data_IF_239689405721
#
_entry.id   IF_239689405721
#
_cell.length_a   1.000
_cell.length_b   1.000
_cell.length_c   1.000
_cell.angle_alpha   90.00
_cell.angle_beta   90.00
_cell.angle_gamma   90.00
#
_symmetry.space_group_name_H-M   'P 1'
#
loop_
_entity.id
_entity.type
_entity.pdbx_description
1 polymer ?
#
# COMPACT_ATOMS: atom_id res chain seq x y z
N UNK A 1 18.75 18.46 43.70
CA UNK A 1 18.01 16.95 43.22
C UNK A 1 16.93 17.95 42.66
N UNK A 2 17.42 18.03 41.68
CA UNK A 2 15.98 18.08 40.29
C UNK A 2 15.50 16.64 40.12
N UNK A 3 14.27 17.13 39.82
CA UNK A 3 13.44 15.73 39.66
C UNK A 3 13.04 16.23 38.58
N UNK A 4 13.52 15.80 37.24
CA UNK A 4 13.15 15.66 35.90
C UNK A 4 11.74 15.25 35.82
N UNK A 5 11.07 16.10 35.94
CA UNK A 5 9.35 15.70 35.43
C UNK A 5 8.78 15.52 33.37
N UNK A 6 8.98 14.36 33.35
CA UNK A 6 9.08 13.63 32.19
C UNK A 6 8.05 13.43 31.24
N UNK A 7 8.33 14.64 30.09
CA UNK A 7 7.83 14.33 28.54
C UNK A 7 6.42 13.56 28.59
N UNK A 8 5.54 13.56 29.41
CA UNK A 8 4.04 13.70 29.23
C UNK A 8 2.79 14.90 29.48
N UNK A 9 3.90 16.30 29.64
CA UNK A 9 2.81 17.74 29.53
C UNK A 9 3.29 18.26 28.19
N UNK A 10 4.24 17.54 27.41
CA UNK A 10 4.79 17.85 25.69
C UNK A 10 4.03 17.01 24.85
N UNK A 11 3.12 16.02 25.07
CA UNK A 11 2.21 15.16 23.74
C UNK A 11 0.70 15.66 24.94
N UNK A 12 0.73 16.15 25.85
CA UNK A 12 -0.87 16.45 26.07
C UNK A 12 -0.59 18.04 25.25
N UNK A 13 -0.06 18.77 25.42
CA UNK A 13 0.16 20.36 24.75
C UNK A 13 -0.05 19.83 23.12
N UNK A 14 0.90 19.20 22.43
CA UNK A 14 0.63 18.63 21.27
C UNK A 14 -0.80 18.10 20.72
N UNK A 15 -1.78 17.21 21.27
CA UNK A 15 -2.97 16.63 21.28
C UNK A 15 -3.65 18.31 21.68
N UNK A 16 -3.77 19.13 22.15
CA UNK A 16 -4.33 20.39 23.25
C UNK A 16 -3.99 21.10 21.30
N UNK A 17 -2.75 21.65 20.69
CA UNK A 17 -2.45 22.15 19.40
C UNK A 17 -3.27 21.42 18.40
N UNK A 18 -3.74 20.66 18.15
CA UNK A 18 -4.23 19.90 17.15
C UNK A 18 -5.72 20.11 17.32
N UNK A 19 -6.46 19.93 18.66
CA UNK A 19 -7.40 19.69 18.85
C UNK A 19 -7.99 21.40 19.20
N UNK A 20 -7.47 22.43 19.18
CA UNK A 20 -7.51 23.57 19.21
C UNK A 20 -7.01 24.04 17.19
N UNK A 21 -6.40 23.56 16.58
CA UNK A 21 -6.50 23.82 15.31
C UNK A 21 -7.93 23.36 14.87
N UNK A 22 -8.45 22.19 15.38
CA UNK A 22 -9.61 21.33 14.54
C UNK A 22 -10.79 22.45 15.45
N UNK A 23 -10.70 22.35 16.54
CA UNK A 23 -11.75 23.34 17.32
C UNK A 23 -11.96 24.68 17.39
N UNK A 24 -11.08 25.65 16.47
CA UNK A 24 -11.28 27.35 15.89
C UNK A 24 -11.46 27.35 14.69
N UNK A 25 -11.82 26.21 13.42
CA UNK A 25 -12.09 26.28 12.57
C UNK A 25 -12.60 27.19 11.61
N UNK A 26 -12.90 28.60 12.26
CA UNK A 26 -13.51 29.73 11.41
C UNK A 26 -13.11 30.80 12.00
N UNK A 27 -12.06 31.83 11.23
CA UNK A 27 -12.13 33.03 11.90
C UNK A 27 -10.89 33.79 12.29
N UNK A 28 -9.70 32.73 12.25
CA UNK A 28 -8.25 33.28 12.52
C UNK A 28 -7.43 33.35 11.00
N UNK A 29 -7.05 34.52 10.63
CA UNK A 29 -6.64 34.74 8.81
C UNK A 29 -5.37 33.50 9.09
N UNK A 30 -4.14 33.51 9.41
CA UNK A 30 -3.49 32.71 9.81
C UNK A 30 -3.32 31.39 9.48
N UNK A 31 -4.85 30.70 10.28
CA UNK A 31 -4.84 29.70 10.42
C UNK A 31 -5.47 29.06 9.13
N UNK A 32 -6.16 29.84 8.49
CA UNK A 32 -6.38 29.83 6.85
C UNK A 32 -5.36 30.05 6.10
N UNK A 33 -4.68 30.52 6.25
CA UNK A 33 -3.39 30.69 5.52
C UNK A 33 -2.64 30.12 5.10
N UNK A 34 -2.26 29.07 6.75
CA UNK A 34 -1.96 27.67 6.77
C UNK A 34 -2.41 26.57 6.29
N UNK A 35 -3.25 26.29 6.06
CA UNK A 35 -4.57 25.70 5.61
C UNK A 35 -4.38 25.59 4.23
N UNK A 36 -4.30 26.78 3.90
CA UNK A 36 -4.56 26.88 2.38
C UNK A 36 -2.89 26.87 1.62
N UNK A 37 -2.03 27.08 2.40
CA UNK A 37 -0.79 27.01 1.82
C UNK A 37 -0.38 25.19 1.45
N UNK A 38 -0.82 24.78 2.71
CA UNK A 38 -0.82 23.19 2.95
C UNK A 38 -1.67 22.65 1.86
N UNK A 39 -2.45 23.33 1.61
CA UNK A 39 -3.44 22.26 0.20
C UNK A 39 -2.76 22.73 -0.93
N UNK A 40 -2.53 24.16 -1.30
CA UNK A 40 -1.62 24.53 -2.20
C UNK A 40 -0.47 23.68 -2.80
N UNK A 41 0.40 23.08 -1.34
CA UNK A 41 1.63 22.44 -2.17
C UNK A 41 1.18 20.68 -1.72
N UNK A 42 -0.01 20.53 -1.74
CA UNK A 42 -0.59 19.29 -1.86
C UNK A 42 -1.09 19.00 -3.06
N UNK A 43 -1.73 20.03 -3.90
CA UNK A 43 -2.41 20.06 -5.15
C UNK A 43 -1.39 19.76 -6.24
N UNK A 44 -0.06 21.29 -5.92
CA UNK A 44 0.81 20.72 -7.09
C UNK A 44 1.76 19.60 -6.44
N UNK A 45 1.93 19.11 -5.70
CA UNK A 45 2.12 17.19 -5.24
C UNK A 45 1.10 16.64 -6.35
N UNK A 46 0.04 16.58 -6.15
CA UNK A 46 -0.92 16.02 -6.71
C UNK A 46 -1.01 16.16 -8.66
N UNK A 47 -0.68 17.31 -8.86
CA UNK A 47 -0.41 17.88 -10.22
C UNK A 47 0.68 17.16 -10.74
N UNK A 48 2.20 17.50 -9.91
CA UNK A 48 3.42 16.40 -9.82
C UNK A 48 2.83 14.93 -9.94
N UNK A 49 2.31 14.09 -9.56
CA UNK A 49 1.82 13.12 -9.27
C UNK A 49 0.61 12.45 -10.40
N UNK A 50 0.21 13.43 -11.30
CA UNK A 50 -0.79 13.29 -12.33
C UNK A 50 -2.02 13.18 -12.19
N UNK A 51 -2.54 14.06 -10.50
CA UNK A 51 -3.74 13.53 -10.17
C UNK A 51 -4.36 14.65 -10.60
N UNK A 52 -5.32 14.95 -11.39
CA UNK A 52 -6.34 15.98 -11.76
C UNK A 52 -7.80 16.15 -11.20
N UNK A 53 -8.22 17.52 -10.96
CA UNK A 53 -9.04 17.83 -10.02
C UNK A 53 -10.43 17.66 -10.58
N UNK A 54 -10.88 17.34 -11.90
CA UNK A 54 -11.74 16.21 -12.67
C UNK A 54 -12.19 14.77 -11.83
N UNK A 55 -13.17 15.05 -11.22
CA UNK A 55 -13.43 13.68 -10.28
C UNK A 55 -13.64 12.05 -11.02
N UNK A 56 -13.61 12.45 -12.47
CA UNK A 56 -13.61 11.18 -12.98
C UNK A 56 -12.64 10.27 -12.88
N UNK A 57 -11.45 10.25 -11.98
CA UNK A 57 -10.43 9.42 -11.84
C UNK A 57 -10.27 7.87 -11.57
N UNK A 58 -10.95 7.31 -12.36
CA UNK A 58 -11.45 6.36 -12.33
C UNK A 58 -10.29 4.78 -12.70
N UNK A 59 -8.75 5.63 -12.95
CA UNK A 59 -7.89 5.26 -13.10
C UNK A 59 -7.07 5.04 -11.78
N UNK A 60 -7.09 5.85 -11.21
CA UNK A 60 -6.46 5.95 -9.46
C UNK A 60 -7.56 5.03 -8.33
N UNK A 61 -8.86 4.82 -8.53
CA UNK A 61 -10.01 3.91 -8.17
C UNK A 61 -9.32 2.60 -8.62
N UNK A 62 -8.94 2.30 -9.97
CA UNK A 62 -8.56 0.88 -10.04
C UNK A 62 -7.03 0.89 -9.56
N UNK A 63 -6.50 1.80 -9.32
CA UNK A 63 -4.78 1.65 -8.67
C UNK A 63 -5.51 0.92 -7.29
N UNK A 64 -5.95 1.39 -6.46
CA UNK A 64 -6.59 1.63 -5.16
C UNK A 64 -6.98 0.40 -5.21
N UNK A 65 -8.30 -0.48 -5.90
CA UNK A 65 -8.67 -1.65 -5.85
C UNK A 65 -7.30 -2.56 -6.34
N UNK A 66 -6.49 -2.04 -7.47
CA UNK A 66 -5.86 -3.42 -7.47
C UNK A 66 -4.74 -3.35 -6.37
N UNK A 67 -3.87 -2.62 -5.48
CA UNK A 67 -3.44 -2.63 -4.53
C UNK A 67 -3.70 -3.05 -3.52
N UNK A 68 -5.17 -3.33 -2.97
CA UNK A 68 -6.16 -3.93 -2.01
C UNK A 68 -6.26 -5.43 -2.12
N UNK A 69 -6.20 -5.90 -3.58
CA UNK A 69 -6.53 -7.10 -4.37
C UNK A 69 -5.67 -7.68 -4.22
N UNK A 70 -3.98 -6.90 -4.45
CA UNK A 70 -2.74 -7.44 -4.04
C UNK A 70 -2.79 -7.60 -2.41
N UNK A 71 -2.83 -6.81 -1.54
CA UNK A 71 -2.66 -7.44 -0.31
C UNK A 71 -3.61 -8.38 0.12
N UNK A 72 -5.39 -8.36 -0.23
CA UNK A 72 -5.71 -9.80 0.01
C UNK A 72 -5.50 -10.82 -0.72
N UNK A 73 -4.58 -11.11 -1.52
CA UNK A 73 -3.96 -12.16 -2.45
C UNK A 73 -3.06 -12.96 -1.34
N UNK A 74 -2.12 -11.59 -0.90
CA UNK A 74 -1.20 -12.13 0.23
C UNK A 74 -1.73 -12.34 1.71
N UNK A 75 -2.76 -11.66 2.31
CA UNK A 75 -3.88 -11.93 3.47
C UNK A 75 -4.05 -13.39 3.38
N UNK A 76 -4.70 -14.21 2.17
CA UNK A 76 -4.75 -15.27 1.93
C UNK A 76 -4.06 -16.01 1.96
N UNK A 77 -2.60 -16.22 1.40
CA UNK A 77 -1.37 -16.80 1.52
C UNK A 77 -0.91 -17.03 3.33
N UNK A 78 -1.74 -16.36 4.17
CA UNK A 78 -1.28 -16.66 5.81
C UNK A 78 -1.94 -17.80 6.15
N UNK A 79 -3.27 -18.14 5.56
CA UNK A 79 -3.83 -19.35 5.84
C UNK A 79 -3.14 -20.48 6.05
N UNK A 80 -3.18 -21.08 7.36
CA UNK A 80 -1.90 -22.36 7.55
C UNK A 80 -2.77 -23.55 7.40
N UNK A 81 -3.70 -23.82 6.56
CA UNK A 81 -4.36 -24.93 5.90
C UNK A 81 -3.65 -24.97 4.44
N UNK A 82 -2.94 -23.73 4.16
CA UNK A 82 -2.41 -24.18 2.77
C UNK A 82 -1.01 -24.75 2.66
N UNK A 83 -0.57 -24.70 4.43
CA UNK A 83 1.35 -25.41 4.55
C UNK A 83 1.08 -27.07 5.54
N UNK A 84 -0.05 -27.28 5.79
CA UNK A 84 -0.71 -28.42 6.29
C UNK A 84 -1.03 -29.54 6.06
N UNK A 85 -0.49 -31.05 6.05
CA UNK A 85 -1.48 -31.46 5.16
C UNK A 85 -2.73 -31.65 6.15
N UNK A 86 -4.09 -32.20 5.90
CA UNK A 86 -4.85 -32.50 6.94
C UNK A 86 -4.82 -33.87 7.38
N UNK A 87 -4.80 -34.27 8.56
CA UNK A 87 -5.07 -35.24 9.52
C UNK A 87 -5.51 -36.84 8.65
N UNK A 88 -4.51 -37.50 8.36
CA UNK A 88 -4.73 -38.85 7.50
C UNK A 88 -4.47 -38.49 6.36
N UNK A 89 -4.41 -37.41 5.74
CA UNK A 89 -4.25 -37.23 4.30
C UNK A 89 -2.51 -37.29 3.62
N UNK A 90 -2.20 -37.23 2.20
CA UNK A 90 -1.12 -36.94 2.05
C UNK A 90 -1.30 -35.31 1.83
N UNK A 91 -0.35 -34.50 1.96
CA UNK A 91 -0.39 -32.53 1.45
C UNK A 91 -0.79 -32.69 0.26
N UNK A 92 -1.69 -31.74 -0.01
CA UNK A 92 -2.03 -31.31 -1.53
C UNK A 92 -1.59 -29.72 -1.72
N UNK A 93 -0.83 -29.61 -2.42
CA UNK A 93 -0.30 -27.90 -2.39
C UNK A 93 -0.85 -27.81 -4.01
N UNK A 94 -2.21 -28.00 -4.15
CA UNK A 94 -3.13 -27.16 -4.93
C UNK A 94 -3.17 -25.66 -4.18
N UNK A 95 -3.87 -26.02 -3.40
CA UNK A 95 -4.48 -24.56 -2.78
C UNK A 95 -3.20 -23.59 -2.78
N UNK A 96 -2.37 -23.86 -2.53
CA UNK A 96 -1.10 -22.99 -2.20
C UNK A 96 -0.41 -22.42 -3.60
N UNK A 97 -0.26 -23.41 -4.58
CA UNK A 97 0.03 -23.11 -5.91
C UNK A 97 -1.17 -21.94 -6.70
N UNK A 98 -2.50 -22.54 -6.47
CA UNK A 98 -3.33 -21.61 -6.37
C UNK A 98 -3.30 -20.05 -6.25
N UNK A 99 -3.08 -19.91 -5.04
CA UNK A 99 -2.63 -19.05 -3.95
C UNK A 99 -1.64 -18.54 -4.72
N UNK A 100 -0.44 -18.42 -4.69
CA UNK A 100 0.67 -17.62 -5.60
C UNK A 100 0.42 -17.39 -7.02
N UNK A 101 -0.43 -18.27 -7.78
CA UNK A 101 -0.66 -18.01 -8.80
C UNK A 101 -1.93 -16.21 -9.28
N UNK A 102 -2.70 -16.81 -8.05
CA UNK A 102 -3.80 -15.61 -7.81
C UNK A 102 -2.54 -13.98 -7.02
N UNK A 103 -1.75 -13.98 -6.21
CA UNK A 103 -1.09 -12.90 -6.23
C UNK A 103 -0.07 -12.46 -7.21
N UNK A 104 0.17 -13.58 -8.02
CA UNK A 104 1.27 -12.87 -9.10
C UNK A 104 0.40 -12.04 -10.04
N UNK A 105 -1.00 -12.59 -10.08
CA UNK A 105 -1.89 -12.46 -11.23
C UNK A 105 -2.18 -10.59 -10.77
N UNK A 106 -2.74 -10.66 -9.09
CA UNK A 106 -2.85 -9.71 -8.54
C UNK A 106 -1.89 -8.21 -8.79
N UNK A 107 -0.74 -8.97 -8.26
CA UNK A 107 0.68 -8.08 -8.69
C UNK A 107 0.65 -7.71 -9.39
N UNK A 108 0.27 -8.05 -10.72
CA UNK A 108 0.74 -7.75 -12.28
C UNK A 108 -0.31 -7.36 -12.51
N UNK A 109 -1.69 -6.93 -12.17
CA UNK A 109 -2.78 -6.00 -12.31
C UNK A 109 -2.37 -4.66 -11.47
N UNK A 110 -1.74 -4.69 -10.27
CA UNK A 110 -1.50 -3.43 -9.57
C UNK A 110 -0.62 -2.86 -10.41
N UNK A 111 0.76 -3.04 -10.94
CA UNK A 111 1.69 -2.83 -11.64
C UNK A 111 0.74 -2.55 -13.00
N UNK A 112 0.12 -3.00 -13.89
CA UNK A 112 -0.32 -2.25 -14.54
C UNK A 112 -1.26 -1.32 -15.20
N UNK A 113 -2.23 -1.55 -13.24
CA UNK A 113 -3.22 -0.07 -13.25
C UNK A 113 -2.11 1.22 -12.50
N UNK A 114 -0.95 0.70 -12.17
CA UNK A 114 -0.10 2.15 -11.76
C UNK A 114 0.17 2.49 -12.99
N UNK A 115 0.92 1.94 -14.11
CA UNK A 115 1.37 2.30 -15.50
C UNK A 115 0.64 2.75 -16.41
N UNK A 116 -0.73 2.36 -16.10
CA UNK A 116 -2.09 3.08 -16.72
C UNK A 116 -2.69 4.16 -16.31
N UNK A 117 -2.14 4.51 -14.77
CA UNK A 117 -2.15 5.78 -14.10
C UNK A 117 -1.19 6.70 -14.23
N UNK A 118 -0.15 6.39 -14.47
CA UNK A 118 1.19 7.34 -15.11
C UNK A 118 1.58 8.01 -13.92
N UNK A 119 2.42 9.26 -14.29
CA UNK A 119 2.51 10.31 -13.47
C UNK A 119 4.01 9.69 -12.04
N UNK A 120 4.28 10.48 -11.06
CA UNK A 120 5.18 10.09 -10.19
C UNK A 120 4.43 8.86 -9.07
N UNK A 121 2.75 8.56 -9.31
CA UNK A 121 2.81 7.80 -8.26
C UNK A 121 2.87 6.43 -8.64
N UNK A 122 2.68 6.34 -10.21
CA UNK A 122 3.19 4.73 -11.14
C UNK A 122 4.59 4.63 -10.89
N UNK A 123 5.72 5.60 -10.72
CA UNK A 123 7.10 5.71 -10.52
C UNK A 123 7.56 5.32 -9.80
N UNK A 124 6.96 6.26 -7.98
CA UNK A 124 7.56 5.95 -6.74
C UNK A 124 7.07 4.49 -6.51
N UNK A 125 6.05 3.91 -6.65
CA UNK A 125 5.36 2.47 -6.30
C UNK A 125 5.60 1.34 -7.20
N UNK A 126 6.24 1.51 -8.35
CA UNK A 126 6.71 0.66 -9.21
C UNK A 126 8.25 0.56 -8.72
N UNK A 127 9.04 1.23 -7.64
CA UNK A 127 10.22 1.36 -7.56
C UNK A 127 10.05 0.38 -6.42
N UNK A 128 9.05 0.71 -5.50
CA UNK A 128 9.17 0.57 -4.55
C UNK A 128 8.91 -0.90 -4.32
N UNK A 129 7.86 -1.45 -5.34
CA UNK A 129 7.38 -2.77 -5.56
C UNK A 129 8.67 -4.01 -6.33
N UNK A 130 9.29 -3.26 -6.99
CA UNK A 130 10.58 -4.12 -7.53
C UNK A 130 11.74 -4.08 -6.43
N UNK A 131 11.54 -2.71 -5.72
CA UNK A 131 12.75 -2.74 -4.43
C UNK A 131 12.64 -4.25 -3.40
N UNK A 132 11.44 -4.12 -3.50
CA UNK A 132 10.82 -5.06 -2.24
C UNK A 132 11.04 -6.33 -2.62
N UNK A 133 10.75 -6.47 -3.89
CA UNK A 133 11.03 -8.21 -4.77
C UNK A 133 12.49 -8.33 -4.87
N UNK A 134 13.26 -6.99 -5.07
CA UNK A 134 14.92 -7.29 -5.45
C UNK A 134 15.52 -7.65 -4.32
N UNK A 135 15.01 -7.10 -3.08
CA UNK A 135 15.66 -7.61 -1.82
C UNK A 135 15.56 -9.02 -1.50
N UNK A 136 14.35 -9.89 -2.12
CA UNK A 136 14.63 -11.31 -1.92
C UNK A 136 14.61 -12.07 -3.34
N UNK A 137 14.92 -11.47 -4.37
CA UNK A 137 15.36 -12.48 -5.31
C UNK A 137 15.55 -13.46 -5.71
N UNK A 138 16.64 -14.31 -5.02
CA UNK A 138 17.07 -15.40 -4.46
C UNK A 138 16.17 -16.16 -4.01
N UNK A 139 15.50 -15.89 -2.94
CA UNK A 139 14.12 -16.56 -2.61
C UNK A 139 12.97 -16.78 -3.63
N UNK A 140 12.84 -15.58 -4.40
CA UNK A 140 11.54 -15.45 -5.39
C UNK A 140 12.09 -16.78 -6.44
N UNK A 141 13.12 -16.60 -6.78
CA UNK A 141 13.86 -17.32 -8.44
C UNK A 141 13.84 -18.82 -7.65
N UNK A 142 14.11 -19.22 -6.33
CA UNK A 142 14.04 -20.30 -5.99
C UNK A 142 12.92 -21.23 -5.78
N UNK A 143 11.85 -20.23 -5.17
CA UNK A 143 10.06 -20.69 -5.72
C UNK A 143 9.32 -20.65 -6.59
N UNK A 144 10.04 -20.49 -7.81
CA UNK A 144 9.72 -20.21 -9.30
C UNK A 144 9.51 -18.85 -9.94
N UNK A 145 9.58 -17.70 -8.94
CA UNK A 145 8.82 -16.67 -9.02
C UNK A 145 9.90 -15.59 -9.52
N UNK A 146 9.83 -14.76 -10.59
CA UNK A 146 10.49 -14.03 -11.43
C UNK A 146 9.88 -12.81 -11.85
N UNK A 147 11.17 -11.65 -11.91
CA UNK A 147 10.61 -10.03 -12.49
C UNK A 147 11.15 -10.43 -13.68
N UNK A 148 10.13 -10.41 -14.89
CA UNK A 148 9.97 -9.49 -16.10
C UNK A 148 10.79 -8.33 -16.48
N UNK A 149 11.05 -7.79 -17.57
CA UNK A 149 11.73 -6.38 -17.84
C UNK A 149 10.72 -5.32 -17.70
N UNK A 150 9.41 -5.98 -17.97
CA UNK A 150 8.05 -4.80 -17.44
C UNK A 150 7.87 -4.84 -16.19
N UNK A 151 8.49 -5.05 -15.05
CA UNK A 151 8.03 -5.13 -13.79
C UNK A 151 6.65 -6.18 -13.51
N UNK A 152 6.59 -6.86 -14.12
CA UNK A 152 5.86 -7.65 -14.14
C UNK A 152 6.10 -9.16 -13.65
N UNK A 153 5.68 -9.82 -12.92
CA UNK A 153 6.14 -11.46 -12.10
C UNK A 153 5.20 -12.49 -12.92
N UNK A 154 6.47 -13.27 -13.02
CA UNK A 154 6.72 -14.82 -14.18
C UNK A 154 6.43 -15.77 -13.45
N UNK A 155 5.72 -16.48 -13.47
CA UNK A 155 5.68 -17.89 -12.99
C UNK A 155 6.11 -19.27 -13.44
N UNK A 156 7.34 -19.84 -13.10
CA UNK A 156 7.81 -20.98 -13.58
C UNK A 156 6.76 -22.38 -13.01
N UNK A 157 5.93 -22.80 -13.52
CA UNK A 157 5.05 -23.57 -12.51
C UNK A 157 5.94 -24.97 -12.56
N UNK A 158 7.09 -25.04 -13.45
CA UNK A 158 7.61 -26.98 -12.96
C UNK A 158 8.23 -26.11 -11.43
N UNK A 159 9.31 -25.07 -11.00
CA UNK A 159 9.70 -24.70 -10.27
C UNK A 159 8.98 -24.49 -8.75
N UNK A 160 7.19 -23.81 -9.33
CA UNK A 160 6.48 -23.32 -8.38
C UNK A 160 5.97 -24.57 -7.80
N UNK A 161 5.91 -25.84 -8.41
CA UNK A 161 5.27 -27.00 -7.90
C UNK A 161 6.38 -28.25 -7.04
N UNK A 162 7.45 -27.91 -7.41
CA UNK A 162 8.70 -28.51 -6.81
C UNK A 162 8.85 -27.57 -5.09
N UNK A 163 8.62 -26.29 -5.43
CA UNK A 163 9.08 -25.78 -4.07
C UNK A 163 8.22 -26.03 -2.76
N UNK A 164 9.56 -25.99 -1.85
CA UNK A 164 8.59 -25.96 -0.55
C UNK A 164 7.99 -25.32 0.48
N UNK A 165 6.72 -25.71 0.77
CA UNK A 165 5.97 -24.59 1.20
C UNK A 165 6.07 -23.74 2.88
N UNK A 166 7.16 -24.36 3.04
CA UNK A 166 7.60 -23.59 4.59
C UNK A 166 8.09 -22.39 3.68
N UNK A 167 9.01 -22.64 2.32
CA UNK A 167 9.96 -21.29 1.65
C UNK A 167 8.76 -20.28 0.55
N UNK A 168 7.55 -21.20 0.76
CA UNK A 168 6.29 -19.70 0.52
C UNK A 168 6.45 -19.07 1.39
N UNK A 169 5.80 -19.56 2.30
CA UNK A 169 5.23 -19.12 3.74
C UNK A 169 6.21 -17.51 4.57
N UNK A 170 7.51 -18.40 4.10
CA UNK A 170 8.37 -17.57 4.73
C UNK A 170 8.72 -16.18 4.13
N UNK A 171 8.31 -16.36 2.59
CA UNK A 171 8.79 -15.25 2.09
C UNK A 171 7.25 -14.20 1.44
N UNK A 172 6.02 -14.70 1.22
CA UNK A 172 5.18 -14.22 0.93
C UNK A 172 3.73 -14.37 2.27
N UNK A 173 4.60 -14.93 3.17
CA UNK A 173 3.51 -14.55 4.63
C UNK A 173 3.43 -13.62 5.33
N UNK A 174 2.67 -13.46 6.26
CA UNK A 174 2.20 -11.84 6.95
C UNK A 174 3.70 -11.63 7.95
N UNK A 175 4.21 -12.62 8.21
CA UNK A 175 5.55 -12.18 8.88
C UNK A 175 6.91 -12.31 8.44
N UNK A 176 6.59 -12.09 6.97
CA UNK A 176 7.63 -11.71 5.95
C UNK A 176 7.83 -10.53 5.44
N UNK A 177 9.16 -9.80 5.57
CA UNK A 177 9.74 -8.36 5.04
C UNK A 177 9.20 -7.84 3.71
N UNK A 178 8.88 -9.08 2.83
CA UNK A 178 8.05 -8.67 1.46
C UNK A 178 6.85 -8.05 2.12
N UNK A 179 5.97 -8.81 2.19
CA UNK A 179 4.77 -8.70 2.68
C UNK A 179 4.38 -7.57 3.37
N UNK A 180 5.41 -6.95 4.60
CA UNK A 180 5.21 -5.65 5.19
C UNK A 180 5.56 -4.64 4.15
N UNK A 181 6.39 -4.36 3.56
CA UNK A 181 6.50 -3.72 1.93
C UNK A 181 5.66 -3.38 1.57
N UNK A 182 4.83 -4.42 1.11
CA UNK A 182 3.86 -4.87 0.40
C UNK A 182 2.63 -3.82 0.96
N UNK A 183 2.46 -4.30 2.04
CA UNK A 183 1.45 -3.70 3.04
C UNK A 183 1.42 -1.71 3.57
N UNK A 184 3.13 -1.49 3.74
CA UNK A 184 3.00 -0.03 3.99
C UNK A 184 2.37 0.22 2.85
N UNK A 185 3.02 -0.20 1.12
CA UNK A 185 3.14 0.66 0.29
C UNK A 185 1.59 0.68 -0.16
N UNK A 186 0.49 -0.50 0.02
CA UNK A 186 -0.86 -0.52 0.09
C UNK A 186 -1.42 0.45 0.68
N UNK A 187 -1.12 0.88 1.79
CA UNK A 187 -1.67 1.81 2.68
C UNK A 187 -1.16 3.32 2.34
N UNK A 188 -0.14 3.12 1.72
CA UNK A 188 0.59 4.58 1.42
C UNK A 188 -0.39 4.93 0.12
N UNK A 189 -0.40 3.76 -1.00
CA UNK A 189 -1.47 4.34 -1.96
C UNK A 189 -2.94 4.93 -2.06
N UNK A 190 -3.53 3.76 -0.54
CA UNK A 190 -4.82 4.17 -0.41
C UNK A 190 -4.60 5.71 0.64
N UNK A 191 -3.61 6.00 1.21
CA UNK A 191 -3.82 7.35 1.80
C UNK A 191 -3.74 8.45 0.90
N UNK A 192 -2.53 8.50 -0.50
CA UNK A 192 -2.73 9.21 -1.36
C UNK A 192 -3.82 9.20 -2.03
N UNK A 193 -4.51 8.18 -2.64
CA UNK A 193 -5.37 8.03 -3.35
C UNK A 193 -6.70 8.46 -2.64
N UNK A 194 -7.41 8.09 -1.09
CA UNK A 194 -8.44 8.71 -0.32
C UNK A 194 -8.29 10.31 -0.81
N UNK A 195 -7.20 10.51 -0.09
CA UNK A 195 -6.93 12.08 -0.28
C UNK A 195 -7.59 12.71 -1.22
N UNK A 196 -6.43 12.33 -2.42
CA UNK A 196 -6.84 13.09 -3.90
C UNK A 196 -8.08 12.95 -4.03
N UNK A 197 -8.97 12.22 -3.73
CA UNK A 197 -10.69 11.93 -4.09
C UNK A 197 -11.52 12.66 -3.36
N UNK A 198 -10.62 12.76 -2.25
CA UNK A 198 -11.66 13.61 -0.89
C UNK A 198 -11.68 15.25 -1.88
N UNK A 199 -10.52 15.79 -1.89
CA UNK A 199 -10.20 17.12 -2.49
C UNK A 199 -11.33 17.80 -3.92
N UNK A 200 -10.75 16.30 -4.83
CA UNK A 200 -11.46 16.64 -5.94
C UNK A 200 -13.14 16.59 -6.26
N UNK A 201 -13.59 15.94 -5.09
CA UNK A 201 -14.91 16.14 -4.91
C UNK A 201 -15.61 17.38 -4.41
N UNK A 202 -15.02 18.22 -4.22
CA UNK A 202 -15.68 19.65 -3.74
C UNK A 202 -15.95 20.16 -2.14
N UNK A 203 -15.83 18.77 -1.52
CA UNK A 203 -16.22 18.34 -0.01
C UNK A 203 -15.28 18.91 0.86
N UNK A 204 -14.13 19.37 0.25
CA UNK A 204 -13.20 20.27 1.42
C UNK A 204 -13.58 21.88 0.54
N UNK A 205 -14.41 22.57 0.96
CA UNK A 205 -14.57 23.88 1.92
C UNK A 205 -13.17 24.33 2.99
N UNK A 206 -12.53 25.44 2.38
CA UNK A 206 -11.62 25.62 3.72
C UNK A 206 -11.91 25.43 4.92
N UNK A 207 -12.40 24.77 5.33
CA UNK A 207 -12.70 24.28 7.09
C UNK A 207 -12.36 22.74 7.20
N UNK A 208 -11.86 22.29 6.24
CA UNK A 208 -11.52 20.54 6.30
C UNK A 208 -12.35 19.99 7.10
N UNK A 209 -13.92 19.59 6.72
CA UNK A 209 -14.79 18.92 6.89
C UNK A 209 -15.21 17.74 6.06
N UNK A 210 -15.22 16.28 6.16
CA UNK A 210 -15.92 15.14 5.87
C UNK A 210 -17.12 15.60 6.27
N UNK A 211 -18.21 15.65 5.46
CA UNK A 211 -19.16 15.35 5.57
C UNK A 211 -19.73 13.62 6.23
#
# INVERSE_FOLDING_TARGET
MSTIHNSMEYYQSNQGLLSMLNSKKSGNALIDQIISNNDLKFQRKMESMGLSADGSNSKYKNVDKAANNLLDALEKLDDKSLYEAEAGKEYDNAGLLKGVSNFVTAYNSAITNLTKCGGALNNSFKTEFEEAFKAKKDEFENIGISLGSDNKLVVDQEKLAAAKPEDVKALLGSTSSYYKNIASAVDSIDTIINKALAMGSGNYNAKGVML
#
